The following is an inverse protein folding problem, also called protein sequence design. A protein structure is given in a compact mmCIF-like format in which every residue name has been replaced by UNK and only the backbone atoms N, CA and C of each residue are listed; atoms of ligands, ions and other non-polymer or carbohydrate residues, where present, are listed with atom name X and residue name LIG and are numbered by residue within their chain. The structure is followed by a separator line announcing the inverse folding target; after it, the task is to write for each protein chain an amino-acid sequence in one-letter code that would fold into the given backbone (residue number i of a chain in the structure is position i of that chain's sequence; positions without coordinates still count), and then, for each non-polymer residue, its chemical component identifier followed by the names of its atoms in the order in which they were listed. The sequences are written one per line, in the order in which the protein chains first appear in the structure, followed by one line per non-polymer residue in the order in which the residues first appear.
data_IF_946164475436
#
_entry.id   IF_946164475436
#
_cell.length_a   1.000
_cell.length_b   1.000
_cell.length_c   1.000
_cell.angle_alpha   90.00
_cell.angle_beta   90.00
_cell.angle_gamma   90.00
#
_symmetry.space_group_name_H-M   'P 1'
#
loop_
_entity.id
_entity.type
_entity.pdbx_description
1 polymer ?
#
# COMPACT_ATOMS: atom_id res chain seq x y z
N UNK A 1 -13.78 18.12 17.41
CA UNK A 1 -12.84 18.87 17.99
C UNK A 1 -12.10 18.27 16.89
N UNK A 2 -11.97 18.83 14.84
CA UNK A 2 -10.98 18.86 14.23
C UNK A 2 -9.84 18.58 14.86
N UNK A 3 -9.11 18.18 14.79
CA UNK A 3 -7.51 18.13 15.34
C UNK A 3 -6.64 18.72 13.82
N UNK A 4 -5.65 19.72 14.50
CA UNK A 4 -4.95 20.49 14.06
C UNK A 4 -4.19 19.40 13.24
N UNK A 5 -4.43 18.75 12.20
CA UNK A 5 -3.46 17.80 11.42
C UNK A 5 -2.49 18.30 10.61
N UNK A 6 -1.28 18.40 10.17
CA UNK A 6 -0.29 19.38 9.34
C UNK A 6 -1.18 18.73 8.09
N UNK A 7 -0.64 19.99 7.47
CA UNK A 7 -0.93 20.60 6.01
C UNK A 7 -0.99 19.26 5.18
N UNK A 8 0.60 18.50 5.00
CA UNK A 8 0.97 17.24 5.05
C UNK A 8 0.10 16.58 4.58
N UNK A 9 -0.25 16.18 5.68
CA UNK A 9 -1.68 14.94 6.28
C UNK A 9 -2.62 15.39 5.62
N UNK A 10 -3.50 16.10 6.10
CA UNK A 10 -4.47 16.59 4.98
C UNK A 10 -4.52 16.46 3.65
N UNK A 11 -3.40 16.90 2.84
CA UNK A 11 -3.26 16.94 1.46
C UNK A 11 -3.56 15.15 1.05
N UNK A 12 -3.30 14.59 1.85
CA UNK A 12 -2.66 12.81 1.48
C UNK A 12 -3.92 12.25 1.74
N UNK A 13 -4.80 12.94 2.91
CA UNK A 13 -6.08 12.44 3.10
C UNK A 13 -7.17 12.84 2.03
N UNK A 14 -6.99 14.27 1.28
CA UNK A 14 -7.85 14.61 0.57
C UNK A 14 -7.90 13.61 -0.87
N UNK A 15 -6.81 13.75 -1.42
CA UNK A 15 -6.19 12.55 -2.34
C UNK A 15 -6.76 10.99 -2.09
N UNK A 16 -6.47 10.03 -0.91
CA UNK A 16 -7.10 8.77 -0.47
C UNK A 16 -9.00 8.98 -0.84
N UNK A 17 -9.15 10.32 -0.35
CA UNK A 17 -10.84 10.35 -0.58
C UNK A 17 -11.32 10.72 -2.38
N UNK A 18 -10.43 11.37 -2.83
CA UNK A 18 -10.63 11.35 -4.27
C UNK A 18 -10.47 10.01 -4.80
N UNK A 19 -9.60 9.30 -4.84
CA UNK A 19 -9.94 7.78 -5.01
C UNK A 19 -10.45 6.98 -5.00
N UNK A 20 -11.49 7.52 -3.41
CA UNK A 20 -11.95 6.49 -2.79
C UNK A 20 -13.48 7.20 -3.70
N UNK A 21 -13.67 8.26 -3.54
CA UNK A 21 -14.72 9.05 -4.64
C UNK A 21 -15.42 7.99 -6.12
N UNK A 22 -13.86 8.33 -6.74
CA UNK A 22 -14.01 7.20 -7.66
C UNK A 22 -13.93 6.08 -7.95
N UNK A 23 -13.48 5.45 -7.22
CA UNK A 23 -13.84 3.72 -6.81
C UNK A 23 -15.43 3.55 -6.45
N UNK A 24 -16.08 4.20 -5.80
CA UNK A 24 -17.82 4.20 -5.17
C UNK A 24 -18.45 4.56 -6.81
N UNK A 25 -17.71 5.72 -7.67
CA UNK A 25 -18.76 6.19 -8.66
C UNK A 25 -18.71 4.81 -9.33
N UNK A 26 -17.41 4.37 -10.33
CA UNK A 26 -17.47 3.22 -10.96
C UNK A 26 -17.59 1.82 -10.26
N UNK A 27 -17.77 1.54 -9.17
CA UNK A 27 -18.13 0.07 -8.53
C UNK A 27 -20.13 0.69 -9.04
N UNK A 28 -20.62 1.68 -8.27
CA UNK A 28 -22.14 2.17 -8.77
C UNK A 28 -22.17 1.91 -9.82
N UNK A 29 -21.30 2.35 -10.97
CA UNK A 29 -21.95 2.64 -12.40
C UNK A 29 -22.21 1.33 -12.95
N UNK A 30 -20.95 0.12 -12.37
CA UNK A 30 -20.80 -1.05 -12.87
C UNK A 30 -22.24 -2.23 -12.14
N UNK A 31 -22.56 -1.65 -11.41
CA UNK A 31 -23.94 -2.52 -10.68
C UNK A 31 -24.66 -1.85 -11.06
N UNK A 32 -25.16 -0.47 -11.49
CA UNK A 32 -26.29 0.06 -12.68
C UNK A 32 -26.86 -0.40 -13.70
N UNK A 33 -25.48 -0.82 -13.91
CA UNK A 33 -25.68 -0.93 -15.64
C UNK A 33 -25.24 -2.66 -16.28
N UNK A 34 -24.77 -3.30 -15.14
CA UNK A 34 -24.41 -4.48 -15.61
C UNK A 34 -23.26 -4.65 -16.32
N UNK A 35 -22.04 -3.72 -16.47
CA UNK A 35 -21.00 -3.76 -16.93
C UNK A 35 -19.65 -3.88 -16.27
N UNK A 36 -18.51 -3.93 -17.23
CA UNK A 36 -17.32 -3.95 -16.06
C UNK A 36 -16.36 -2.68 -16.76
N UNK A 37 -16.37 -2.12 -16.23
CA UNK A 37 -15.22 -0.94 -16.54
C UNK A 37 -13.68 -0.85 -16.62
N UNK A 38 -13.05 -1.84 -17.16
CA UNK A 38 -11.66 -2.34 -16.69
C UNK A 38 -10.76 -1.46 -16.97
N UNK A 39 -10.95 -0.33 -18.07
CA UNK A 39 -10.27 1.08 -17.96
C UNK A 39 -10.16 1.75 -17.10
N UNK A 40 -11.17 2.46 -16.55
CA UNK A 40 -11.34 2.83 -15.58
C UNK A 40 -10.57 2.53 -14.43
N UNK A 41 -11.09 1.42 -14.20
CA UNK A 41 -10.36 0.69 -12.84
C UNK A 41 -9.07 0.64 -13.12
N UNK A 42 -8.28 0.22 -14.00
CA UNK A 42 -7.11 0.31 -14.27
C UNK A 42 -6.43 1.79 -13.72
N UNK A 43 -6.67 2.54 -14.92
CA UNK A 43 -6.40 4.37 -14.53
C UNK A 43 -6.86 4.79 -12.91
N UNK A 44 -7.66 4.21 -12.48
CA UNK A 44 -7.69 4.70 -10.84
C UNK A 44 -6.56 3.70 -10.12
N UNK A 45 -6.50 2.34 -10.21
CA UNK A 45 -5.21 1.55 -9.50
C UNK A 45 -4.37 2.02 -9.84
N UNK A 46 -3.82 2.59 -11.06
CA UNK A 46 -2.59 2.96 -11.45
C UNK A 46 -1.88 4.70 -10.48
N UNK A 47 -2.78 5.46 -10.67
CA UNK A 47 -2.77 6.28 -9.60
C UNK A 47 -2.78 6.13 -8.20
N UNK A 48 -3.64 4.78 -7.91
CA UNK A 48 -3.43 4.20 -6.54
C UNK A 48 -1.70 3.67 -5.99
N UNK A 49 -1.31 2.72 -7.19
CA UNK A 49 0.25 2.34 -7.20
C UNK A 49 1.34 3.39 -7.30
N UNK A 50 1.15 4.63 -8.04
CA UNK A 50 1.81 5.61 -7.70
C UNK A 50 2.03 5.96 -6.66
N UNK A 51 1.16 6.15 -5.83
CA UNK A 51 1.10 6.57 -4.61
C UNK A 51 1.71 5.88 -3.95
N UNK A 52 2.24 5.03 -3.79
CA UNK A 52 3.26 4.17 -3.05
C UNK A 52 4.58 4.08 -3.42
N UNK A 53 4.78 3.91 -4.49
CA UNK A 53 6.08 3.63 -5.43
C UNK A 53 6.47 4.48 -5.37
N UNK A 54 6.48 5.65 -5.76
CA UNK A 54 6.99 6.94 -5.96
C UNK A 54 7.03 8.60 -6.17
N UNK A 55 5.96 8.62 -4.76
CA UNK A 55 5.25 9.76 -4.24
C UNK A 55 5.93 10.90 -4.04
N UNK A 56 6.50 11.74 -5.31
CA UNK A 56 7.37 12.86 -5.49
C UNK A 56 6.55 13.73 -4.61
N UNK A 57 4.80 13.59 -4.74
CA UNK A 57 4.13 14.95 -4.50
C UNK A 57 3.74 14.00 -3.27
N UNK A 58 4.32 13.16 -2.20
CA UNK A 58 3.93 13.21 -0.49
C UNK A 58 4.89 14.44 -0.12
N UNK A 59 4.31 15.69 0.25
CA UNK A 59 5.04 16.81 1.52
C UNK A 59 6.25 15.96 2.11
N UNK A 60 7.11 16.51 2.40
CA UNK A 60 8.43 15.99 3.33
C UNK A 60 8.96 14.75 2.41
N UNK A 61 8.55 14.28 1.30
CA UNK A 61 9.24 13.34 0.38
C UNK A 61 10.57 14.27 0.28
N UNK A 62 11.49 13.07 0.81
CA UNK A 62 12.75 13.33 0.36
C UNK A 62 13.56 13.25 -1.24
N UNK A 63 12.40 12.40 -1.81
CA UNK A 63 12.47 11.82 -3.00
C UNK A 63 13.55 10.64 -3.02
N UNK A 64 14.00 10.30 -2.11
CA UNK A 64 14.57 8.97 -1.65
C UNK A 64 13.73 7.72 -1.32
N UNK A 65 13.71 6.68 -3.01
CA UNK A 65 13.01 5.35 -2.84
C UNK A 65 12.73 4.72 -1.65
N UNK A 66 13.95 4.98 -1.50
CA UNK A 66 13.89 3.51 0.11
C UNK A 66 14.46 4.32 1.63
N UNK A 67 13.37 5.81 1.48
CA UNK A 67 13.21 6.67 2.63
C UNK A 67 13.03 5.42 4.25
N UNK A 68 14.31 5.57 4.96
CA UNK A 68 13.75 5.27 6.57
C UNK A 68 12.28 5.71 7.18
N UNK A 69 12.33 7.16 6.80
CA UNK A 69 11.15 7.92 7.42
C UNK A 69 10.27 7.61 6.81
N UNK A 70 9.82 7.06 5.70
CA UNK A 70 8.40 6.79 4.92
C UNK A 70 8.01 5.39 4.98
N UNK A 71 8.92 4.49 5.29
CA UNK A 71 8.68 3.00 5.22
C UNK A 71 9.14 2.14 5.73
N UNK A 72 8.71 1.25 6.19
CA UNK A 72 9.29 0.08 7.05
C UNK A 72 10.45 -0.52 6.30
N UNK A 73 11.27 -1.03 6.92
CA UNK A 73 12.37 -2.36 6.51
C UNK A 73 12.52 -3.15 7.40
N UNK A 74 13.18 -4.22 6.68
CA UNK A 74 14.06 -5.45 7.55
C UNK A 74 15.49 -4.90 8.03
N UNK A 75 15.97 -5.54 8.72
CA UNK A 75 17.72 -5.23 9.10
C UNK A 75 18.35 -5.53 7.86
N UNK A 76 17.54 -6.73 7.00
CA UNK A 76 18.64 -6.74 6.13
C UNK A 76 18.51 -5.77 5.08
N UNK A 77 17.30 -5.68 4.61
CA UNK A 77 17.19 -3.86 3.59
C UNK A 77 17.97 -2.92 4.48
N UNK A 78 18.08 -2.40 5.35
CA UNK A 78 18.61 -1.66 6.26
C UNK A 78 20.36 -1.46 5.96
N UNK A 79 20.82 -2.88 6.34
CA UNK A 79 22.11 -2.74 6.26
C UNK A 79 22.53 -2.58 4.57
N UNK A 80 22.25 -3.20 3.54
CA UNK A 80 22.19 -2.70 1.88
C UNK A 80 22.06 -1.48 1.79
N UNK A 81 21.32 -0.54 2.25
CA UNK A 81 21.27 1.23 2.12
C UNK A 81 22.68 1.47 3.18
N UNK A 82 22.96 1.36 4.25
CA UNK A 82 23.72 1.53 4.71
C UNK A 82 25.28 1.35 4.04
N UNK A 83 25.18 0.20 3.23
CA UNK A 83 26.55 -0.23 2.63
C UNK A 83 26.58 0.98 1.39
N UNK A 84 25.39 0.79 0.70
CA UNK A 84 25.24 1.67 -0.25
C UNK A 84 25.37 3.00 -0.19
N UNK A 85 25.35 3.98 0.73
CA UNK A 85 24.43 5.33 0.83
C UNK A 85 23.57 5.27 0.73
N UNK A 86 22.23 6.35 1.81
CA UNK A 86 20.96 6.37 1.87
C UNK A 86 20.80 7.63 0.76
N UNK A 87 21.79 8.29 0.01
CA UNK A 87 21.33 9.19 -1.25
C UNK A 87 20.92 8.77 -2.09
N UNK A 88 20.79 7.45 -2.78
CA UNK A 88 20.30 6.82 -3.83
C UNK A 88 19.15 6.88 -4.28
N UNK A 89 18.95 7.96 -4.66
CA UNK A 89 17.84 8.47 -5.88
C UNK A 89 17.00 7.46 -6.66
N UNK A 90 18.17 6.25 -7.17
CA UNK A 90 17.71 5.32 -8.16
C UNK A 90 17.67 4.07 -7.34
N UNK A 91 17.00 3.14 -8.21
CA UNK A 91 16.65 1.49 -7.45
C UNK A 91 18.08 1.02 -7.43
N UNK A 92 18.18 0.67 -5.77
CA UNK A 92 18.99 -0.24 -5.19
C UNK A 92 18.97 -1.56 -5.91
N UNK A 93 20.05 -2.08 -6.14
CA UNK A 93 19.91 -3.91 -6.67
C UNK A 93 19.86 -4.56 -4.90
N UNK A 94 19.12 -5.55 -5.11
CA UNK A 94 19.43 -6.55 -4.16
C UNK A 94 17.98 -5.89 -3.08
N UNK A 95 17.75 -4.40 -3.12
CA UNK A 95 15.92 -3.83 -2.57
C UNK A 95 15.13 -4.26 -3.36
N UNK A 96 13.23 -4.24 -2.80
CA UNK A 96 12.88 -4.42 -3.34
C UNK A 96 10.84 -3.36 -2.19
N UNK A 97 10.31 -2.70 -2.93
CA UNK A 97 9.22 -2.29 -2.72
C UNK A 97 8.14 -3.32 -2.48
N UNK A 98 7.87 -3.67 -1.41
CA UNK A 98 6.89 -4.81 -1.59
C UNK A 98 5.15 -4.19 -0.88
N UNK A 99 4.40 -4.47 -1.16
CA UNK A 99 2.66 -3.78 -0.91
C UNK A 99 2.98 -5.15 0.20
N UNK A 100 2.53 -4.23 1.69
CA UNK A 100 2.63 -5.23 2.78
C UNK A 100 0.98 -6.09 2.49
N UNK A 101 0.01 -5.66 2.13
CA UNK A 101 -1.27 -6.33 1.79
C UNK A 101 -0.79 -6.37 0.19
N UNK A 102 -0.92 -8.03 -0.52
CA UNK A 102 -0.98 -7.55 -1.69
C UNK A 102 -1.92 -7.21 -2.66
N UNK A 103 -1.56 -6.29 -3.95
CA UNK A 103 -2.17 -5.33 -4.47
C UNK A 103 -3.76 -5.76 -5.20
N UNK A 104 -3.63 -7.58 -5.32
CA UNK A 104 -5.14 -7.88 -6.16
C UNK A 104 -5.94 -7.95 -5.01
N UNK A 105 -5.15 -8.20 -3.57
CA UNK A 105 -6.59 -8.12 -2.90
C UNK A 105 -6.74 -7.07 -2.19
N UNK A 106 -6.04 -5.94 -2.37
CA UNK A 106 -6.59 -4.61 -2.11
C UNK A 106 -7.89 -4.07 -3.48
N UNK A 107 -7.51 -4.59 -4.56
CA UNK A 107 -8.58 -4.06 -5.57
C UNK A 107 -9.63 -5.32 -5.28
N UNK A 108 -9.38 -6.31 -4.88
CA UNK A 108 -10.88 -6.57 -4.54
C UNK A 108 -11.55 -6.16 -3.23
N UNK A 109 -10.62 -6.03 -2.61
CA UNK A 109 -11.52 -5.27 -1.12
C UNK A 109 -12.17 -3.86 -1.86
N UNK A 110 -11.63 -3.38 -2.22
CA UNK A 110 -11.96 -1.83 -3.04
C UNK A 110 -12.90 -1.83 -4.21
N UNK A 111 -13.27 -2.97 -4.74
CA UNK A 111 -14.22 -3.03 -6.43
C UNK A 111 -15.02 -4.43 -6.14
N UNK A 112 -14.92 -4.98 -5.27
CA UNK A 112 -15.74 -6.69 -4.81
C UNK A 112 -16.73 -6.44 -3.88
N UNK A 113 -16.51 -5.50 -2.46
CA UNK A 113 -16.90 -6.03 -0.96
C UNK A 113 -17.80 -4.73 -1.35
N UNK A 114 -19.20 -4.43 -2.18
CA UNK A 114 -19.86 -3.06 -2.00
C UNK A 114 -20.70 -3.32 -1.02
N UNK A 115 -21.27 -4.29 -0.36
CA UNK A 115 -21.66 -4.62 0.44
C UNK A 115 -20.93 -4.37 1.76
N UNK A 116 -19.81 -4.50 1.95
CA UNK A 116 -18.38 -4.32 3.22
C UNK A 116 -18.45 -2.78 2.76
N UNK A 117 -18.36 -2.03 2.04
CA UNK A 117 -17.84 -0.67 1.97
C UNK A 117 -19.47 0.13 2.34
N UNK A 118 -20.88 -0.21 2.05
CA UNK A 118 -21.90 0.28 2.71
C UNK A 118 -21.88 -0.32 4.26
N UNK A 119 -21.34 -0.96 5.13
CA UNK A 119 -21.27 -1.67 6.48
C UNK A 119 -20.00 -0.69 7.21
N UNK A 120 -19.15 -0.33 6.52
CA UNK A 120 -17.81 0.80 6.70
C UNK A 120 -18.14 1.87 6.70
N UNK A 121 -18.33 2.66 7.92
CA UNK A 121 -18.94 4.13 7.93
C UNK A 121 -17.59 5.01 7.53
N UNK A 122 -16.30 4.05 7.39
CA UNK A 122 -15.01 5.04 6.70
C UNK A 122 -14.52 4.42 5.34
N UNK A 123 -15.55 3.14 4.76
CA UNK A 123 -15.26 3.32 3.32
C UNK A 123 -13.92 2.89 2.41
N UNK A 124 -13.99 3.05 1.49
CA UNK A 124 -12.84 2.84 0.81
C UNK A 124 -11.55 3.41 1.27
N UNK A 125 -11.86 4.84 1.63
CA UNK A 125 -10.54 5.76 2.43
C UNK A 125 -9.83 4.98 3.33
N UNK A 126 -11.21 4.36 4.42
CA UNK A 126 -10.21 3.42 5.41
C UNK A 126 -9.38 2.00 4.74
N UNK A 127 -9.64 1.22 3.97
CA UNK A 127 -9.40 0.10 3.47
C UNK A 127 -8.01 0.66 2.83
N UNK A 128 -8.01 2.11 1.91
CA UNK A 128 -7.15 2.49 1.69
C UNK A 128 -5.52 3.07 2.76
N UNK A 129 -6.12 3.46 3.91
CA UNK A 129 -5.10 3.74 5.07
C UNK A 129 -4.91 2.66 5.56
N UNK A 130 -5.25 2.01 5.92
CA UNK A 130 -5.14 0.59 6.73
C UNK A 130 -4.17 -0.31 5.64
N UNK A 131 -4.50 -0.64 4.39
CA UNK A 131 -3.91 -1.60 3.91
C UNK A 131 -2.25 -1.01 2.75
N UNK A 132 -2.99 0.08 2.49
CA UNK A 132 -2.27 0.77 1.39
C UNK A 132 -0.30 1.11 1.75
N UNK A 133 0.14 0.06 1.99
CA UNK A 133 1.03 0.00 2.77
C UNK A 133 2.58 -0.29 1.82
N UNK A 134 3.74 0.25 1.90
CA UNK A 134 4.85 -0.08 1.39
C UNK A 134 6.09 -0.75 2.69
N UNK A 135 6.25 -1.88 2.56
CA UNK A 135 7.92 -2.05 3.07
C UNK A 135 8.87 -2.54 2.34
N UNK A 136 9.73 -1.87 2.43
CA UNK A 136 11.45 -2.34 2.05
C UNK A 136 11.87 -3.33 2.20
N UNK A 137 12.33 -4.28 1.65
CA UNK A 137 12.63 -6.13 2.01
C UNK A 137 13.77 -6.58 0.86
N UNK A 138 14.61 -6.92 1.17
CA UNK A 138 15.62 -8.01 0.06
C UNK A 138 15.03 -8.56 -1.25
N UNK A 139 15.03 -9.24 -2.06
CA UNK A 139 15.14 -9.51 -3.20
C UNK A 139 14.47 -11.29 -2.26
N UNK A 140 15.67 -11.52 -1.70
CA UNK A 140 15.72 -12.66 -1.45
C UNK A 140 14.46 -13.19 0.13
N UNK A 141 13.94 -12.15 0.63
CA UNK A 141 13.21 -11.81 1.54
C UNK A 141 11.64 -11.62 0.55
N UNK A 142 11.61 -11.27 -0.40
CA UNK A 142 10.50 -11.31 -1.26
C UNK A 142 10.06 -12.64 -2.02
N UNK A 143 11.44 -13.26 -2.32
CA UNK A 143 11.17 -14.47 -2.52
C UNK A 143 10.65 -15.19 -1.95
N UNK A 144 11.11 -15.31 -0.25
CA UNK A 144 10.44 -16.31 0.34
C UNK A 144 9.07 -15.79 0.87
N UNK A 145 8.54 -14.79 0.78
CA UNK A 145 6.94 -14.60 0.91
C UNK A 145 6.47 -15.01 -0.35
N UNK A 146 7.09 -14.86 -1.68
CA UNK A 146 6.61 -15.84 -2.92
C UNK A 146 6.58 -17.23 -2.79
N UNK A 147 7.57 -18.13 -2.50
CA UNK A 147 7.41 -19.28 -2.41
C UNK A 147 6.90 -20.22 -0.89
N UNK A 148 6.66 -18.62 -0.14
CA UNK A 148 5.71 -18.98 0.96
C UNK A 148 4.04 -19.05 0.50
N UNK A 149 3.56 -19.10 -0.45
CA UNK A 149 2.34 -18.75 -1.01
C UNK A 149 1.53 -17.48 -0.95
N UNK A 150 2.32 -16.33 -0.34
CA UNK A 150 2.06 -14.61 0.14
C UNK A 150 2.38 -13.77 -1.26
N UNK A 151 2.57 -14.19 -1.73
CA UNK A 151 2.67 -13.48 -3.44
C UNK A 151 1.59 -12.89 -3.79
N UNK A 152 0.42 -13.23 -3.07
CA UNK A 152 -0.90 -12.68 -4.11
C UNK A 152 -2.07 -12.81 -2.25
N UNK A 153 -1.62 -13.51 -1.03
CA UNK A 153 -2.57 -13.86 -0.82
C UNK A 153 -1.88 -13.33 0.65
N UNK A 154 -2.93 -13.55 1.95
CA UNK A 154 -2.71 -13.48 3.24
C UNK A 154 -2.52 -14.98 3.59
N UNK A 155 -2.08 -14.66 5.16
CA UNK A 155 -2.50 -16.42 5.85
C UNK A 155 -3.91 -16.23 5.59
N UNK A 156 -4.57 -17.63 5.99
CA UNK A 156 -5.76 -18.10 6.36
C UNK A 156 -6.39 -17.64 7.11
N UNK A 157 -5.75 -17.83 8.38
CA UNK A 157 -6.31 -16.84 9.99
C UNK A 157 -6.41 -15.46 9.77
N UNK A 158 -6.04 -14.99 8.59
CA UNK A 158 -5.82 -13.47 8.70
C UNK A 158 -7.07 -12.67 8.76
N UNK A 159 -7.41 -12.17 10.55
CA UNK A 159 -8.97 -11.32 10.50
C UNK A 159 -8.81 -10.21 9.98
N UNK A 160 -7.81 -9.22 8.67
CA UNK A 160 -7.73 -8.22 8.60
C UNK A 160 -7.26 -7.32 9.90
N UNK A 161 -7.23 -7.02 10.81
CA UNK A 161 -6.61 -6.30 11.62
C UNK A 161 -5.12 -5.99 11.62
N UNK A 162 -4.51 -7.17 11.26
CA UNK A 162 -2.64 -6.62 10.83
C UNK A 162 -2.29 -6.88 9.59
N UNK A 163 -1.69 -5.25 8.91
CA UNK A 163 -1.66 -5.84 7.44
C UNK A 163 -0.50 -6.77 7.04
N UNK A 164 0.46 -6.68 8.33
CA UNK A 164 1.87 -7.54 8.78
C UNK A 164 1.70 -8.90 8.57
N UNK A 165 0.54 -9.24 8.56
CA UNK A 165 0.31 -10.75 8.94
C UNK A 165 1.37 -11.62 7.88
N UNK A 166 1.21 -11.34 7.01
CA UNK A 166 2.06 -12.31 6.21
C UNK A 166 4.17 -12.37 6.14
N UNK A 167 3.92 -11.20 6.41
CA UNK A 167 5.67 -11.17 7.05
C UNK A 167 5.80 -11.93 8.19
N UNK A 168 4.95 -11.71 9.13
CA UNK A 168 5.27 -12.44 10.13
C UNK A 168 5.01 -13.83 10.18
N UNK A 169 3.93 -14.50 9.57
CA UNK A 169 3.68 -16.14 9.16
C UNK A 169 5.34 -16.43 8.76
N UNK A 170 6.31 -15.87 8.11
CA UNK A 170 7.58 -16.32 7.51
C UNK A 170 8.56 -15.82 8.21
N UNK A 171 8.50 -15.14 9.60
CA UNK A 171 9.44 -15.09 10.22
C UNK A 171 10.53 -13.46 10.15
N UNK A 172 9.76 -12.51 9.17
CA UNK A 172 10.62 -11.88 8.48
C UNK A 172 9.83 -10.41 9.39
N UNK A 173 11.01 -9.88 10.32
CA UNK A 173 10.54 -8.70 10.93
C UNK A 173 10.51 -7.48 10.28
N UNK A 174 10.00 -6.43 10.45
CA UNK A 174 9.68 -5.29 9.97
C UNK A 174 9.42 -3.86 10.92
N UNK A 175 10.86 -3.25 10.99
CA UNK A 175 11.36 -2.19 11.93
C UNK A 175 10.13 -0.47 11.34
N UNK A 176 9.78 -0.32 12.54
CA UNK A 176 9.13 1.11 12.64
C UNK A 176 10.18 2.54 11.89
N UNK A 177 9.24 2.80 10.86
CA UNK A 177 10.50 4.21 10.40
C UNK A 177 11.39 4.98 11.07
N UNK A 178 12.26 5.61 10.87
CA UNK A 178 13.28 6.36 11.89
C UNK A 178 13.05 7.41 12.15
#
# INVERSE_FOLDING_TARGET
MIGNWPEEHMLTMRRLQSIADQVKFISDYERQHKVKLKRERQEVLDRLWAFTCDAPDTPGFDGVKYSEKHHKHTDAARSVIEEIGSRSRRRIPGLRHEHVVPRSLIEKMIFSDSNAIEGMKEGVAHILKKYLKVAVVTKEEARLLDSSGFKTKMPEDWDREDPYARYKKVGIMLNNPV
#
